data_IF_262498678617
#
_entry.id   IF_262498678617
#
_cell.length_a   1.000
_cell.length_b   1.000
_cell.length_c   1.000
_cell.angle_alpha   90.00
_cell.angle_beta   90.00
_cell.angle_gamma   90.00
#
_symmetry.space_group_name_H-M   'P 1'
#
loop_
_entity.id
_entity.type
_entity.pdbx_description
1 polymer ?
#
# COMPACT_ATOMS: atom_id res chain seq x y z
N UNK A 1 23.09 -6.16 -23.21
CA UNK A 1 21.56 -6.84 -23.03
C UNK A 1 20.75 -6.76 -22.26
N UNK A 2 19.62 -5.77 -21.62
CA UNK A 2 19.41 -5.77 -20.18
C UNK A 2 17.83 -4.59 -20.45
N UNK A 3 16.74 -4.67 -21.45
CA UNK A 3 15.46 -4.30 -21.87
C UNK A 3 15.26 -4.38 -20.24
N UNK A 4 15.10 -4.15 -19.04
CA UNK A 4 14.17 -3.67 -18.01
C UNK A 4 12.54 -3.38 -18.72
N UNK A 5 11.90 -4.52 -19.58
CA UNK A 5 10.69 -4.36 -19.26
C UNK A 5 10.16 -4.32 -18.11
N UNK A 6 9.91 -2.75 -17.84
CA UNK A 6 8.59 -2.66 -17.32
C UNK A 6 7.41 -2.75 -17.69
N UNK A 7 6.49 -4.12 -17.09
CA UNK A 7 5.42 -4.37 -18.13
C UNK A 7 4.68 -3.77 -17.09
N UNK A 8 4.30 -2.60 -18.15
CA UNK A 8 3.23 -1.85 -17.91
C UNK A 8 1.91 -2.70 -18.51
N UNK A 9 1.37 -3.62 -17.32
CA UNK A 9 -0.20 -4.13 -17.65
C UNK A 9 -0.74 -3.20 -18.07
N UNK A 10 -1.34 -3.53 -18.81
CA UNK A 10 -2.71 -3.08 -20.02
C UNK A 10 -3.77 -3.50 -18.89
N UNK A 11 -3.38 -3.76 -17.59
CA UNK A 11 -4.85 -4.44 -16.90
C UNK A 11 -5.56 -3.24 -16.49
N UNK A 12 -6.67 -3.11 -16.98
CA UNK A 12 -7.99 -1.95 -16.17
C UNK A 12 -7.73 -1.69 -14.97
N UNK A 13 -7.02 -0.23 -14.28
CA UNK A 13 -6.96 -0.15 -12.80
C UNK A 13 -8.44 0.20 -12.58
N UNK A 14 -8.58 -0.93 -11.59
CA UNK A 14 -9.60 -0.69 -10.62
C UNK A 14 -9.65 -0.03 -9.05
N UNK A 15 -10.67 0.99 -9.15
CA UNK A 15 -10.65 2.02 -8.45
C UNK A 15 -11.74 1.79 -7.33
N UNK A 16 -11.51 1.98 -5.82
CA UNK A 16 -12.71 1.06 -4.64
C UNK A 16 -14.00 2.12 -5.20
N UNK A 17 -15.09 1.95 -4.73
CA UNK A 17 -16.33 2.59 -4.66
C UNK A 17 -16.23 3.85 -4.44
N UNK A 18 -17.13 4.77 -5.58
CA UNK A 18 -16.96 6.93 -5.11
C UNK A 18 -15.30 7.30 -5.76
N UNK A 19 -14.86 6.40 -5.71
CA UNK A 19 -13.00 6.95 -6.28
C UNK A 19 -13.09 7.00 -8.19
N UNK A 20 -13.11 8.01 -8.94
CA UNK A 20 -12.72 8.00 -10.30
C UNK A 20 -11.10 7.48 -10.36
N UNK A 21 -10.98 7.63 -11.42
CA UNK A 21 -9.45 7.55 -12.06
C UNK A 21 -8.95 9.06 -11.35
N UNK A 22 -7.37 8.39 -11.09
CA UNK A 22 -6.77 9.47 -10.51
C UNK A 22 -5.49 9.64 -11.87
N UNK A 23 -5.63 10.74 -12.23
CA UNK A 23 -4.46 11.15 -13.64
C UNK A 23 -4.09 12.43 -13.68
N UNK A 24 -3.41 12.94 -14.05
CA UNK A 24 -3.41 14.63 -14.57
C UNK A 24 -4.21 15.39 -14.87
N UNK A 25 -5.53 15.09 -15.38
CA UNK A 25 -6.23 15.89 -16.20
C UNK A 25 -7.85 16.49 -15.08
N UNK A 26 -6.60 16.18 -13.75
CA UNK A 26 -7.84 15.86 -12.72
C UNK A 26 -7.19 17.31 -11.96
N UNK A 27 -8.14 18.43 -11.07
CA UNK A 27 -7.16 19.18 -10.44
C UNK A 27 -6.77 18.84 -9.27
N UNK A 28 -5.82 19.37 -8.31
CA UNK A 28 -5.39 18.77 -6.97
C UNK A 28 -6.01 18.32 -6.00
N UNK A 29 -7.17 19.24 -5.94
CA UNK A 29 -8.35 19.16 -4.79
C UNK A 29 -8.50 17.53 -4.84
N UNK A 30 -8.99 17.43 -6.34
CA UNK A 30 -10.16 16.57 -6.30
C UNK A 30 -9.01 15.00 -6.24
N UNK A 31 -7.92 15.51 -6.62
CA UNK A 31 -6.32 14.21 -6.78
C UNK A 31 -6.69 14.08 -5.43
N UNK A 32 -6.82 14.54 -4.53
CA UNK A 32 -5.92 14.76 -3.14
C UNK A 32 -7.66 13.61 -2.41
N UNK A 33 -8.78 14.58 -2.45
CA UNK A 33 -9.87 14.07 -2.62
C UNK A 33 -10.18 12.36 -2.28
N UNK A 34 -9.11 11.67 -3.64
CA UNK A 34 -9.81 10.64 -4.16
C UNK A 34 -8.15 9.76 -4.00
N UNK A 35 -6.95 10.26 -3.41
CA UNK A 35 -5.91 9.32 -2.73
C UNK A 35 -6.44 9.09 -1.57
N UNK A 36 -7.15 10.55 -0.79
CA UNK A 36 -7.59 10.37 0.52
C UNK A 36 -8.68 8.64 1.08
N UNK A 37 -9.59 9.01 -0.37
CA UNK A 37 -10.55 7.38 -0.11
C UNK A 37 -9.91 6.18 -0.75
N UNK A 38 -9.29 6.09 -1.56
CA UNK A 38 -7.98 5.17 -1.92
C UNK A 38 -7.35 4.30 -0.31
N UNK A 39 -6.42 5.52 1.06
CA UNK A 39 -5.61 5.59 1.39
C UNK A 39 -6.78 4.69 2.36
N UNK A 40 -7.47 5.25 2.92
CA UNK A 40 -8.72 4.78 3.74
C UNK A 40 -9.12 3.13 3.05
N UNK A 41 -9.15 3.03 1.70
CA UNK A 41 -9.67 1.60 1.51
C UNK A 41 -8.46 0.68 1.44
N UNK A 42 -6.70 0.90 1.38
CA UNK A 42 -5.71 -0.07 1.59
C UNK A 42 -5.40 -0.17 3.61
N UNK A 43 -6.09 1.29 4.10
CA UNK A 43 -5.98 0.56 5.38
C UNK A 43 -7.31 -0.05 6.38
N UNK A 44 -8.58 0.05 5.48
CA UNK A 44 -9.48 -1.06 5.54
C UNK A 44 -8.81 -2.20 5.48
N UNK A 45 -8.36 -2.46 4.13
CA UNK A 45 -7.70 -4.24 3.46
C UNK A 45 -7.06 -4.85 4.50
N UNK A 46 -7.10 -6.04 4.24
CA UNK A 46 -6.39 -7.43 5.17
C UNK A 46 -5.75 -7.90 4.08
N UNK A 47 -4.90 -8.67 5.10
CA UNK A 47 -3.55 -9.32 4.63
C UNK A 47 -4.30 -11.21 4.18
N UNK A 48 -5.76 -11.52 4.34
CA UNK A 48 -6.51 -12.29 4.76
C UNK A 48 -7.29 -12.52 3.12
N UNK A 49 -7.63 -10.94 2.55
CA UNK A 49 -8.38 -10.78 1.33
C UNK A 49 -7.48 -11.03 -0.05
N UNK A 50 -7.07 -12.17 -0.47
CA UNK A 50 -6.51 -12.47 -1.52
C UNK A 50 -7.48 -11.48 -2.67
N UNK A 51 -8.48 -11.79 -2.86
CA UNK A 51 -9.20 -11.35 -3.98
C UNK A 51 -8.77 -9.70 -4.13
N UNK A 52 -9.38 -8.75 -3.28
CA UNK A 52 -8.99 -7.29 -3.37
C UNK A 52 -7.46 -7.77 -3.10
N UNK A 53 -6.48 -7.88 -2.89
CA UNK A 53 -5.06 -7.50 -3.52
C UNK A 53 -5.33 -7.81 -4.92
N UNK A 54 -5.66 -8.83 -5.57
CA UNK A 54 -5.40 -8.97 -6.74
C UNK A 54 -6.10 -8.10 -7.43
N UNK A 55 -7.48 -7.75 -7.06
CA UNK A 55 -8.23 -6.38 -7.55
C UNK A 55 -7.78 -5.41 -7.58
N UNK A 56 -6.70 -4.65 -6.63
CA UNK A 56 -6.52 -3.30 -6.37
C UNK A 56 -4.89 -3.63 -6.58
N UNK A 57 -3.97 -5.04 -6.98
CA UNK A 57 -2.52 -4.68 -7.45
C UNK A 57 -2.42 -3.67 -8.52
N UNK A 58 -3.00 -3.44 -9.34
CA UNK A 58 -3.19 -2.61 -10.55
C UNK A 58 -3.11 -1.29 -10.14
N UNK A 59 -4.18 -0.99 -8.99
CA UNK A 59 -3.97 0.46 -8.74
C UNK A 59 -2.49 0.67 -7.58
N UNK A 60 -2.05 -0.42 -7.05
CA UNK A 60 -1.14 -0.48 -5.90
C UNK A 60 0.39 -0.19 -7.44
N UNK A 61 0.20 -0.63 -8.04
CA UNK A 61 1.80 -0.41 -9.41
C UNK A 61 1.28 1.04 -9.73
N UNK A 62 0.22 1.52 -10.08
CA UNK A 62 -0.08 3.13 -10.27
C UNK A 62 0.20 3.92 -9.85
N UNK A 63 -0.07 3.80 -8.23
CA UNK A 63 0.42 4.67 -7.00
C UNK A 63 1.79 4.83 -7.32
N UNK A 64 2.58 3.26 -7.26
CA UNK A 64 4.21 3.42 -7.32
C UNK A 64 4.88 4.16 -8.69
N UNK A 65 3.68 4.71 -9.47
CA UNK A 65 4.26 5.42 -10.64
C UNK A 65 5.31 6.90 -10.41
N UNK A 66 6.40 6.63 -11.00
CA UNK A 66 6.82 8.13 -10.61
C UNK A 66 5.86 9.53 -10.89
N UNK A 67 4.87 9.38 -11.63
CA UNK A 67 4.17 10.67 -11.45
C UNK A 67 3.56 11.06 -10.54
N UNK A 68 3.26 10.25 -9.21
CA UNK A 68 2.89 10.15 -7.96
C UNK A 68 4.49 10.66 -6.91
N UNK A 69 5.06 9.20 -6.96
CA UNK A 69 5.79 9.97 -6.13
C UNK A 69 7.14 10.85 -6.31
N UNK A 70 7.05 11.45 -7.10
CA UNK A 70 7.94 12.87 -7.88
C UNK A 70 6.74 13.85 -7.74
N UNK A 71 5.60 13.92 -7.61
CA UNK A 71 5.09 14.99 -7.74
C UNK A 71 4.90 16.23 -6.98
N UNK A 72 4.98 17.16 -7.50
CA UNK A 72 5.45 18.41 -7.09
C UNK A 72 4.78 18.95 -5.58
N UNK A 73 3.91 18.56 -5.49
CA UNK A 73 3.10 18.45 -3.93
C UNK A 73 2.94 17.66 -2.70
N UNK A 74 3.20 18.12 -1.49
CA UNK A 74 3.69 17.59 -0.90
C UNK A 74 2.42 16.78 0.18
N UNK A 75 0.74 17.11 -0.06
CA UNK A 75 0.31 16.12 0.54
C UNK A 75 -0.11 15.29 -0.48
N UNK A 76 -0.30 15.42 -1.62
CA UNK A 76 0.22 14.29 -2.93
C UNK A 76 0.98 13.06 -2.38
N UNK A 77 2.27 13.62 -2.14
CA UNK A 77 3.24 12.63 -1.87
C UNK A 77 3.17 11.93 -0.47
N UNK A 78 2.44 12.75 0.34
CA UNK A 78 2.40 12.22 2.06
C UNK A 78 0.98 11.51 1.58
N UNK A 79 0.15 10.93 1.14
CA UNK A 79 -0.91 10.25 0.82
C UNK A 79 -0.25 8.91 -0.16
N UNK A 80 -0.04 9.39 -1.32
CA UNK A 80 0.83 7.96 -2.07
C UNK A 80 2.00 7.01 -1.00
N UNK A 81 2.64 7.89 -0.14
CA UNK A 81 3.23 7.06 0.88
C UNK A 81 2.49 6.66 1.77
N UNK A 82 1.26 7.12 1.97
CA UNK A 82 0.36 6.47 3.19
C UNK A 82 -0.20 4.80 2.21
N UNK A 83 -0.38 5.45 1.22
CA UNK A 83 -0.95 3.91 0.12
C UNK A 83 0.12 2.72 0.36
N UNK A 84 1.35 3.24 -0.12
CA UNK A 84 2.42 2.44 -0.14
C UNK A 84 2.90 1.37 0.96
N UNK A 85 2.80 2.02 2.39
CA UNK A 85 3.06 1.64 3.44
C UNK A 85 2.02 0.55 3.90
N UNK A 86 0.61 1.01 3.09
CA UNK A 86 -0.38 0.03 3.55
C UNK A 86 -0.20 -1.31 2.51
N UNK A 87 0.05 -0.81 1.64
CA UNK A 87 0.34 -1.72 0.46
C UNK A 87 1.56 -2.71 1.03
N UNK A 88 2.62 -2.51 1.68
CA UNK A 88 3.61 -2.92 1.95
C UNK A 88 2.80 -4.17 2.66
N UNK A 89 2.20 -3.59 3.78
CA UNK A 89 1.53 -4.20 4.73
C UNK A 89 0.28 -5.43 4.36
N UNK A 90 -0.14 -4.88 3.66
CA UNK A 90 -1.12 -5.86 3.21
C UNK A 90 -0.52 -7.37 2.28
N UNK A 91 0.76 -6.89 1.71
CA UNK A 91 1.14 -7.49 0.93
C UNK A 91 2.22 -8.36 1.24
N UNK A 92 3.09 -7.78 2.31
CA UNK A 92 4.30 -8.52 3.53
C UNK A 92 3.72 -9.97 3.66
N UNK A 93 4.65 -10.99 3.42
CA UNK A 93 3.84 -12.22 4.47
C UNK A 93 3.48 -12.15 6.03
N UNK A 94 3.28 -12.87 6.29
CA UNK A 94 3.61 -13.28 7.50
C UNK A 94 4.84 -13.13 7.92
N UNK A 95 4.70 -12.56 9.38
CA UNK A 95 5.88 -12.01 9.84
C UNK A 95 6.80 -13.03 9.66
N UNK A 96 8.17 -13.12 9.97
CA UNK A 96 8.90 -13.91 9.72
C UNK A 96 9.54 -14.23 11.25
N UNK A 97 8.56 -14.56 12.06
CA UNK A 97 8.76 -14.97 13.63
C UNK A 97 7.68 -15.78 13.73
N UNK A 98 7.63 -16.83 13.21
CA UNK A 98 7.14 -18.05 13.88
C UNK A 98 8.39 -19.05 14.17
N UNK A 99 9.10 -17.82 15.05
CA UNK A 99 10.29 -19.40 15.44
C UNK A 99 10.43 -18.01 16.73
N UNK A 100 9.75 -18.60 17.76
CA UNK A 100 9.99 -18.08 19.50
C UNK A 100 11.20 -17.99 20.10
N UNK A 101 12.36 -18.64 19.62
CA UNK A 101 13.51 -18.42 19.70
C UNK A 101 14.34 -17.03 19.93
N UNK A 102 14.05 -16.47 19.37
CA UNK A 102 15.32 -15.17 18.52
C UNK A 102 14.79 -13.58 18.84
N UNK A 103 13.76 -13.94 19.97
CA UNK A 103 13.37 -12.89 21.23
C UNK A 103 14.24 -12.64 22.09
N UNK A 104 15.38 -12.96 22.29
CA UNK A 104 15.67 -12.37 23.37
C UNK A 104 15.92 -11.21 23.27
N UNK A 105 14.85 -10.20 24.08
CA UNK A 105 14.82 -8.66 24.59
C UNK A 105 15.21 -9.28 25.76
N UNK A 106 16.29 -9.05 26.69
CA UNK A 106 16.26 -9.16 28.01
C UNK A 106 15.38 -8.37 28.80
N UNK A 107 14.93 -9.02 30.02
CA UNK A 107 14.72 -8.98 31.61
C UNK A 107 13.05 -8.39 31.77
N UNK A 108 11.72 -8.90 32.29
CA UNK A 108 12.07 -9.13 33.75
C UNK A 108 11.17 -9.79 34.28
N UNK A 109 10.98 -10.01 35.43
CA UNK A 109 10.48 -10.91 36.39
C UNK A 109 8.61 -10.61 36.06
N UNK A 110 7.97 -12.15 36.37
CA UNK A 110 6.89 -12.29 37.12
C UNK A 110 6.09 -13.25 36.62
N UNK A 111 6.58 -14.53 37.28
CA UNK A 111 5.29 -15.77 38.28
C UNK A 111 6.04 -16.10 38.59
N UNK A 112 5.68 -15.75 40.53
CA UNK A 112 5.82 -17.12 41.04
C UNK A 112 4.28 -17.60 41.25
N UNK A 113 4.65 -19.07 41.17
CA UNK A 113 3.54 -20.16 42.32
C UNK A 113 3.66 -21.13 41.50
N UNK A 114 4.77 -22.52 42.13
CA UNK A 114 3.94 -22.84 43.64
C UNK A 114 5.44 -24.03 44.13
#
# INVERSE_FOLDING_TARGET
MAHSKTRTNDGKITYPPGVKEISDKISKEEMVRRLKMVVKTFMDMDQDSEEEKELYLNLALHLASDFFLKHPDKDVRLLVACCLADIFRIYAPEAPYTSPDKLKASTDSENCQD
#
